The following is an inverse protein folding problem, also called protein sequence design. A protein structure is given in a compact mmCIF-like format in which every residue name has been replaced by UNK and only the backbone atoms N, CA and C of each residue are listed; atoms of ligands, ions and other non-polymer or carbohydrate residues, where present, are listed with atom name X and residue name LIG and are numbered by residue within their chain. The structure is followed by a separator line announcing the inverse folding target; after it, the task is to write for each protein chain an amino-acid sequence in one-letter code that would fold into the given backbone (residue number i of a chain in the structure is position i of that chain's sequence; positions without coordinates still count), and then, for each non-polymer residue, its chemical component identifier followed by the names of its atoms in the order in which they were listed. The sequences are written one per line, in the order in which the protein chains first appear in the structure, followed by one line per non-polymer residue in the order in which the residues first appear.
data_IF_999508120348
#
_entry.id   IF_999508120348
#
_cell.length_a   1.000
_cell.length_b   1.000
_cell.length_c   1.000
_cell.angle_alpha   90.00
_cell.angle_beta   90.00
_cell.angle_gamma   90.00
#
_symmetry.space_group_name_H-M   'P 1'
#
loop_
_entity.id
_entity.type
_entity.pdbx_description
1 polymer ?
#
# COMPACT_ATOMS: atom_id res chain seq x y z
N UNK A 1 8.28 -17.30 14.36
CA UNK A 1 8.09 -16.63 12.85
C UNK A 1 6.68 -16.32 12.69
N UNK A 2 6.15 -15.01 12.94
CA UNK A 2 4.55 -15.24 13.17
C UNK A 2 4.15 -15.78 11.21
N UNK A 3 4.98 -15.80 10.71
CA UNK A 3 4.05 -15.63 8.89
C UNK A 3 4.87 -17.24 8.50
N UNK A 4 5.16 -17.74 8.92
CA UNK A 4 6.17 -19.15 8.56
C UNK A 4 4.75 -20.02 8.06
N UNK A 5 5.16 -20.47 6.42
CA UNK A 5 4.17 -21.19 5.66
C UNK A 5 3.30 -19.98 5.23
N UNK A 6 2.66 -19.05 5.01
CA UNK A 6 2.27 -17.75 5.05
C UNK A 6 2.67 -17.03 3.73
N UNK A 7 1.80 -17.27 2.47
CA UNK A 7 1.94 -16.46 0.93
C UNK A 7 1.55 -15.15 0.86
N UNK A 8 2.40 -14.14 0.95
CA UNK A 8 2.42 -12.68 1.13
C UNK A 8 2.21 -11.81 -0.24
N UNK A 9 1.58 -11.33 -0.84
CA UNK A 9 1.65 -10.56 -2.24
C UNK A 9 1.53 -9.38 -2.13
N UNK A 10 2.90 -8.30 -2.66
CA UNK A 10 2.89 -7.10 -2.25
C UNK A 10 2.81 -6.47 -3.32
N UNK A 11 2.72 -5.18 -3.57
CA UNK A 11 3.16 -4.54 -5.14
C UNK A 11 3.28 -2.93 -4.65
N UNK A 12 3.94 -2.55 -5.56
CA UNK A 12 4.92 -1.39 -5.03
C UNK A 12 6.45 -1.59 -4.14
N UNK A 13 6.57 -2.69 -4.78
CA UNK A 13 7.37 -4.03 -3.75
C UNK A 13 9.06 -3.13 -3.47
N UNK A 14 9.07 -2.83 -4.71
CA UNK A 14 10.97 -2.76 -5.21
C UNK A 14 11.58 -1.29 -4.24
N UNK A 15 10.75 -0.34 -3.97
CA UNK A 15 11.16 0.69 -3.18
C UNK A 15 10.12 0.87 -1.59
N UNK A 16 10.38 2.09 -1.00
CA UNK A 16 9.62 2.58 0.22
C UNK A 16 9.14 2.02 1.07
N UNK A 17 7.58 1.93 1.24
CA UNK A 17 7.09 1.43 2.12
C UNK A 17 6.59 -0.38 1.59
N UNK A 18 6.56 -0.27 0.55
CA UNK A 18 6.44 -2.02 -0.24
C UNK A 18 7.89 -3.05 -0.10
N UNK A 19 9.26 -2.33 -0.47
CA UNK A 19 10.09 -2.80 0.14
C UNK A 19 10.35 -2.75 1.87
N UNK A 20 10.16 -2.08 2.90
CA UNK A 20 9.94 -2.38 3.84
C UNK A 20 9.13 -3.12 4.39
N UNK A 21 7.81 -3.49 3.49
CA UNK A 21 7.11 -4.69 3.86
C UNK A 21 7.43 -6.01 3.68
N UNK A 22 8.30 -5.62 2.48
CA UNK A 22 9.14 -7.25 1.89
C UNK A 22 9.69 -7.34 3.21
N UNK A 23 10.86 -6.82 3.66
CA UNK A 23 11.77 -6.99 4.26
C UNK A 23 11.27 -7.58 5.59
N UNK A 24 10.23 -6.99 6.24
CA UNK A 24 9.74 -7.49 7.42
C UNK A 24 8.76 -8.54 7.40
N UNK A 25 8.19 -8.99 6.28
CA UNK A 25 7.39 -10.57 5.75
C UNK A 25 8.40 -11.76 5.63
N UNK A 26 9.82 -11.24 5.05
CA UNK A 26 10.38 -12.47 5.38
C UNK A 26 11.52 -12.84 5.61
N UNK A 27 11.38 -11.63 7.19
CA UNK A 27 12.10 -11.75 8.48
C UNK A 27 11.49 -12.75 9.61
N UNK A 28 9.84 -12.44 9.38
CA UNK A 28 8.71 -13.11 9.84
C UNK A 28 8.15 -14.64 9.01
N UNK A 29 9.17 -15.13 8.09
CA UNK A 29 8.92 -16.29 7.89
C UNK A 29 8.13 -16.17 6.39
N UNK A 30 7.11 -15.32 5.93
CA UNK A 30 6.68 -15.50 4.94
C UNK A 30 7.27 -15.85 3.55
N UNK A 31 6.67 -16.42 2.80
CA UNK A 31 6.90 -16.28 1.11
C UNK A 31 6.40 -15.26 0.61
N UNK A 32 7.52 -14.35 0.18
CA UNK A 32 6.84 -13.62 -0.40
C UNK A 32 6.73 -13.08 -1.93
N UNK A 33 5.68 -12.65 -2.44
CA UNK A 33 6.00 -12.45 -3.83
C UNK A 33 6.04 -11.03 -4.01
N UNK A 34 6.95 -10.78 -4.58
CA UNK A 34 6.98 -9.18 -4.27
C UNK A 34 6.69 -8.34 -6.09
N UNK A 35 5.49 -7.28 -5.97
CA UNK A 35 5.33 -7.09 -7.90
C UNK A 35 5.81 -6.18 -7.77
N UNK A 36 6.26 -5.29 -8.24
CA UNK A 36 6.64 -4.17 -9.09
C UNK A 36 6.50 -3.50 -10.84
N UNK A 37 6.86 -1.87 -11.05
CA UNK A 37 7.05 -1.85 -12.40
C UNK A 37 8.37 -2.00 -12.58
N UNK A 38 9.12 -1.62 -11.59
CA UNK A 38 10.50 -1.13 -11.39
C UNK A 38 11.65 -2.51 -11.05
N UNK A 39 12.62 -2.88 -11.82
CA UNK A 39 13.76 -3.84 -10.98
C UNK A 39 14.28 -3.58 -9.69
N UNK A 40 14.42 -5.20 -8.88
CA UNK A 40 14.41 -4.94 -7.49
C UNK A 40 15.70 -5.33 -7.54
N UNK A 41 16.68 -3.89 -6.84
CA UNK A 41 18.19 -3.48 -6.67
C UNK A 41 18.45 -3.77 -5.36
N UNK A 42 17.68 -4.07 -4.11
CA UNK A 42 18.14 -4.31 -2.94
C UNK A 42 18.76 -5.34 -2.53
N UNK A 43 20.07 -5.73 -2.06
CA UNK A 43 20.88 -6.95 -1.93
C UNK A 43 20.46 -7.55 -0.86
N UNK A 44 19.39 -6.75 0.02
CA UNK A 44 19.24 -7.80 1.47
C UNK A 44 18.09 -8.17 1.09
N UNK A 45 17.13 -8.41 0.13
CA UNK A 45 16.00 -9.28 -0.05
C UNK A 45 16.12 -10.15 -1.45
N UNK A 46 17.41 -9.69 -2.47
CA UNK A 46 16.89 -10.54 -3.83
C UNK A 46 17.67 -11.98 -3.56
N UNK A 47 17.99 -11.96 -2.43
CA UNK A 47 19.04 -13.58 -2.34
C UNK A 47 18.24 -14.31 -1.43
N UNK A 48 16.96 -13.84 -1.17
CA UNK A 48 16.05 -14.48 -0.16
C UNK A 48 15.19 -16.17 -0.82
N UNK A 49 15.58 -16.96 -0.19
CA UNK A 49 14.85 -18.30 -1.04
C UNK A 49 13.26 -17.96 -1.05
N UNK A 50 13.24 -17.18 -0.32
CA UNK A 50 11.44 -16.85 -0.04
C UNK A 50 11.13 -16.10 -0.90
N UNK A 51 11.60 -15.35 -1.46
CA UNK A 51 11.35 -14.36 -2.54
C UNK A 51 11.30 -14.58 -3.40
N UNK A 52 10.22 -14.37 -4.43
CA UNK A 52 9.97 -14.25 -5.65
C UNK A 52 9.82 -13.15 -6.38
N UNK A 53 10.30 -12.64 -7.28
CA UNK A 53 10.08 -11.17 -7.80
C UNK A 53 9.20 -11.20 -9.26
N UNK A 54 8.24 -10.21 -9.40
CA UNK A 54 7.74 -10.21 -10.45
C UNK A 54 7.58 -9.04 -10.82
N UNK A 55 8.18 -8.47 -12.20
CA UNK A 55 8.50 -7.06 -12.86
C UNK A 55 6.87 -6.83 -13.71
N UNK A 56 6.16 -6.08 -13.70
CA UNK A 56 4.27 -6.14 -14.47
C UNK A 56 4.16 -4.70 -13.77
N UNK A 57 3.00 -4.01 -14.98
CA UNK A 57 2.62 -2.93 -14.59
C UNK A 57 0.60 -3.47 -13.94
N UNK A 58 1.03 -3.41 -12.69
CA UNK A 58 -0.45 -3.50 -11.84
C UNK A 58 -1.29 -2.96 -12.33
N UNK A 59 -1.75 -1.91 -13.07
CA UNK A 59 -2.82 -1.24 -13.93
C UNK A 59 -3.43 -2.11 -15.15
N UNK A 60 -2.63 -3.37 -15.55
CA UNK A 60 -2.61 -3.99 -16.96
C UNK A 60 -3.71 -4.81 -15.95
N UNK A 61 -4.57 -5.20 -16.98
CA UNK A 61 -5.90 -6.34 -16.72
C UNK A 61 -5.07 -7.89 -17.00
N UNK A 62 -4.43 -7.44 -18.09
CA UNK A 62 -4.34 -8.94 -18.40
C UNK A 62 -2.94 -9.23 -17.93
N UNK A 63 -1.76 -8.92 -17.34
CA UNK A 63 -0.94 -9.06 -16.63
C UNK A 63 -1.41 -9.32 -15.42
N UNK A 64 -2.27 -8.97 -14.44
CA UNK A 64 -2.60 -9.07 -13.69
C UNK A 64 -3.41 -10.36 -13.48
N UNK A 65 -4.05 -10.62 -14.37
CA UNK A 65 -4.62 -11.96 -14.79
C UNK A 65 -3.88 -13.32 -14.79
N UNK A 66 -2.98 -12.77 -15.42
CA UNK A 66 -1.75 -14.02 -15.95
C UNK A 66 -0.74 -14.12 -14.08
N UNK A 67 -0.80 -13.34 -13.58
CA UNK A 67 -0.09 -12.82 -12.22
C UNK A 67 -1.08 -14.24 -11.40
N UNK A 68 -2.40 -13.72 -11.23
CA UNK A 68 -2.73 -14.67 -10.62
C UNK A 68 -2.84 -16.13 -10.67
N UNK A 69 -2.84 -16.35 -12.25
CA UNK A 69 -3.14 -18.00 -12.45
C UNK A 69 -1.37 -18.39 -12.39
N UNK A 70 -0.56 -17.70 -12.24
CA UNK A 70 0.99 -18.46 -11.73
C UNK A 70 0.76 -18.69 -10.38
N UNK A 71 0.64 -17.62 -9.48
CA UNK A 71 1.12 -17.33 -8.08
C UNK A 71 0.03 -17.76 -7.08
N UNK A 72 -1.08 -18.30 -7.73
CA UNK A 72 -2.33 -19.40 -7.04
C UNK A 72 -2.77 -18.76 -6.20
N UNK A 73 -3.19 -19.21 -5.00
CA UNK A 73 -3.26 -18.87 -3.83
C UNK A 73 -2.48 -18.12 -2.98
N UNK A 74 -2.87 -16.72 -2.07
CA UNK A 74 -2.28 -16.22 -1.46
C UNK A 74 -3.05 -16.03 0.47
N UNK A 75 -2.58 -15.72 1.17
CA UNK A 75 -2.98 -15.52 2.41
C UNK A 75 -2.93 -13.64 2.20
N UNK A 76 -1.88 -13.07 2.47
CA UNK A 76 -2.20 -11.92 2.79
C UNK A 76 -2.20 -11.32 1.25
N UNK A 77 -2.74 -10.13 0.45
CA UNK A 77 -2.39 -9.12 -0.14
C UNK A 77 -2.13 -8.15 -0.05
N UNK A 78 -1.22 -7.31 0.22
CA UNK A 78 -1.06 -5.59 0.70
C UNK A 78 -1.12 -4.98 -1.00
N UNK A 79 -1.98 -4.32 -0.89
CA UNK A 79 -1.83 -3.35 -2.22
C UNK A 79 -1.45 -1.86 -1.68
N UNK A 80 -0.16 -1.63 -1.79
CA UNK A 80 0.78 -0.91 -1.69
C UNK A 80 1.45 0.08 -2.71
N UNK A 81 0.84 -0.66 -3.89
CA UNK A 81 1.50 0.48 -5.37
C UNK A 81 0.87 1.67 -5.41
N UNK A 82 0.95 2.71 -5.73
CA UNK A 82 1.19 4.40 -5.51
C UNK A 82 1.79 5.33 -6.35
N UNK A 83 1.12 6.26 -6.89
CA UNK A 83 2.11 7.10 -7.17
C UNK A 83 1.45 8.67 -6.83
N UNK A 84 2.20 9.68 -6.75
CA UNK A 84 1.96 11.12 -6.20
C UNK A 84 1.60 11.83 -7.36
N UNK A 85 0.71 12.98 -7.53
CA UNK A 85 0.52 13.63 -8.26
C UNK A 85 0.95 15.27 -8.31
N UNK A 86 2.69 15.71 -7.44
CA UNK A 86 3.14 16.26 -7.15
C UNK A 86 1.96 17.87 -6.93
N UNK A 87 0.97 17.60 -5.63
CA UNK A 87 0.46 18.38 -4.93
C UNK A 87 -0.67 19.26 -6.03
N UNK A 88 -0.60 18.21 -7.54
CA UNK A 88 -1.02 19.66 -8.68
C UNK A 88 -2.45 20.23 -7.92
N UNK A 89 -3.00 21.12 -8.23
CA UNK A 89 -4.68 21.69 -8.00
C UNK A 89 -5.23 20.88 -9.58
N UNK A 90 -6.80 21.58 -9.22
CA UNK A 90 -7.54 21.01 -10.67
C UNK A 90 -6.95 21.75 -11.70
N UNK A 91 -6.97 23.06 -11.93
CA UNK A 91 -6.73 23.92 -13.10
C UNK A 91 -4.78 23.45 -13.74
N UNK A 92 -4.41 22.34 -12.78
CA UNK A 92 -2.59 21.59 -13.22
C UNK A 92 -2.89 20.65 -13.44
N UNK A 93 -4.19 19.80 -13.40
CA UNK A 93 -4.05 18.36 -13.37
C UNK A 93 -5.53 18.20 -14.70
N UNK A 94 -4.43 18.13 -15.71
CA UNK A 94 -5.34 17.22 -16.89
C UNK A 94 -6.11 15.94 -16.91
N UNK A 95 -6.82 15.87 -17.96
CA UNK A 95 -7.64 14.64 -17.70
C UNK A 95 -6.45 13.32 -17.80
N UNK A 96 -5.45 13.30 -18.46
CA UNK A 96 -4.69 12.00 -18.57
C UNK A 96 -3.89 11.96 -17.23
N UNK A 97 -3.30 13.03 -16.66
CA UNK A 97 -2.93 12.59 -15.28
C UNK A 97 -3.82 12.07 -14.27
N UNK A 98 -5.26 12.41 -14.24
CA UNK A 98 -5.89 12.35 -13.28
C UNK A 98 -6.46 10.79 -13.41
N UNK A 99 -6.42 10.32 -15.22
CA UNK A 99 -6.66 9.12 -15.36
C UNK A 99 -5.74 8.46 -14.87
N UNK A 100 -4.31 8.62 -14.93
CA UNK A 100 -3.10 7.79 -14.67
C UNK A 100 -2.79 8.17 -13.48
N UNK A 101 -2.76 8.59 -12.35
CA UNK A 101 -3.27 8.62 -10.81
C UNK A 101 -4.44 7.41 -10.63
N UNK A 102 -5.81 7.46 -11.16
CA UNK A 102 -6.46 6.75 -10.73
C UNK A 102 -6.51 5.53 -11.11
N UNK A 103 -6.06 4.99 -12.46
CA UNK A 103 -5.07 4.04 -13.07
C UNK A 103 -4.28 3.14 -11.96
N UNK A 104 -3.09 3.48 -11.62
CA UNK A 104 -2.35 2.87 -10.85
C UNK A 104 -2.75 3.47 -8.84
N UNK A 105 -3.36 3.67 -8.78
CA UNK A 105 -3.78 4.16 -7.57
C UNK A 105 -5.12 3.70 -6.63
N UNK A 106 -5.91 3.62 -7.50
CA UNK A 106 -7.29 2.63 -7.52
C UNK A 106 -7.78 1.79 -8.44
N UNK A 107 -7.55 1.69 -9.69
CA UNK A 107 -8.02 0.54 -10.71
C UNK A 107 -7.08 -0.08 -10.35
N UNK A 108 -5.63 -0.27 -10.30
CA UNK A 108 -4.83 -1.42 -9.82
C UNK A 108 -4.79 -2.21 -8.57
N UNK A 109 -5.57 -1.83 -7.82
CA UNK A 109 -6.05 -2.25 -6.68
C UNK A 109 -7.56 -2.92 -6.62
N UNK A 110 -8.01 -2.60 -7.47
CA UNK A 110 -9.06 -3.49 -7.88
C UNK A 110 -8.71 -4.51 -8.71
N UNK A 111 -8.22 -4.24 -9.80
CA UNK A 111 -7.68 -5.20 -10.30
C UNK A 111 -7.31 -6.59 -9.60
N UNK A 112 -6.68 -5.96 -8.59
CA UNK A 112 -5.08 -7.58 -8.02
C UNK A 112 -6.58 -8.07 -6.72
N UNK A 113 -6.98 -6.90 -6.35
CA UNK A 113 -8.60 -7.42 -5.22
C UNK A 113 -8.95 -8.93 -6.17
N UNK A 114 -10.16 -8.52 -6.92
CA UNK A 114 -10.65 -8.99 -8.20
C UNK A 114 -9.78 -10.12 -8.56
N UNK A 115 -8.61 -10.50 -9.00
CA UNK A 115 -7.65 -11.79 -9.79
C UNK A 115 -7.63 -12.39 -8.48
N UNK A 116 -7.30 -11.92 -6.78
CA UNK A 116 -6.90 -13.25 -6.05
C UNK A 116 -8.22 -13.49 -4.41
N UNK A 117 -9.00 -12.46 -5.14
CA UNK A 117 -10.50 -12.83 -3.98
C UNK A 117 -11.18 -13.82 -4.06
N UNK A 118 -11.42 -14.61 -5.56
CA UNK A 118 -12.36 -15.72 -5.33
C UNK A 118 -11.29 -17.01 -4.99
N UNK A 119 -9.93 -16.80 -4.86
CA UNK A 119 -9.13 -17.76 -4.10
C UNK A 119 -9.26 -17.75 -2.86
N UNK A 120 -9.08 -16.55 -2.20
CA UNK A 120 -8.97 -16.52 -1.11
C UNK A 120 -10.44 -17.20 -0.07
N UNK A 121 -11.67 -16.57 -0.87
CA UNK A 121 -13.21 -17.24 -0.84
C UNK A 121 -13.25 -18.67 -0.65
N UNK A 122 -12.27 -19.04 -1.39
CA UNK A 122 -12.29 -21.11 -1.59
C UNK A 122 -11.83 -21.51 -0.48
N UNK A 123 -10.82 -20.85 0.13
CA UNK A 123 -9.73 -20.89 0.89
C UNK A 123 -10.32 -20.74 2.54
N UNK A 124 -11.72 -20.00 2.30
CA UNK A 124 -12.50 -19.55 3.68
C UNK A 124 -11.22 -18.13 4.88
N UNK A 125 -10.16 -18.01 4.01
CA UNK A 125 -9.36 -16.95 4.75
C UNK A 125 -8.49 -16.19 3.70
N UNK A 126 -8.07 -14.80 4.48
CA UNK A 126 -7.69 -14.29 3.54
C UNK A 126 -7.23 -12.25 4.01
N UNK A 127 -6.72 -12.34 4.06
CA UNK A 127 -6.18 -10.76 4.65
C UNK A 127 -5.87 -9.86 3.44
N UNK A 128 -6.33 -8.66 3.46
CA UNK A 128 -6.22 -7.59 2.42
C UNK A 128 -5.97 -6.00 3.04
N UNK A 129 -4.53 -5.50 2.54
CA UNK A 129 -4.21 -4.51 3.35
C UNK A 129 -3.91 -3.14 2.17
N UNK A 130 -4.96 -2.56 2.45
CA UNK A 130 -4.79 -1.78 1.04
C UNK A 130 -4.04 -0.17 1.93
N UNK A 131 -3.14 0.25 1.24
CA UNK A 131 -2.07 1.84 1.48
C UNK A 131 -2.98 3.10 0.60
N UNK A 132 -4.09 3.04 1.69
CA UNK A 132 -4.64 4.75 1.78
C UNK A 132 -3.46 6.08 2.01
N UNK A 133 -3.97 6.85 2.64
CA UNK A 133 -3.21 7.85 3.33
C UNK A 133 -3.98 9.07 4.13
N UNK A 134 -3.87 9.82 4.74
CA UNK A 134 -4.26 11.14 5.02
C UNK A 134 -4.85 11.67 4.39
N UNK A 135 -4.75 11.66 2.94
CA UNK A 135 -5.33 12.39 1.55
C UNK A 135 -6.65 11.63 1.42
N UNK A 136 -6.55 10.46 1.94
CA UNK A 136 -7.82 9.83 1.99
C UNK A 136 -8.62 10.38 2.92
N UNK A 137 -8.57 10.78 4.55
CA UNK A 137 -9.46 11.29 5.55
C UNK A 137 -8.87 12.70 5.47
N UNK A 138 -8.41 13.55 5.16
CA UNK A 138 -8.56 14.86 5.30
C UNK A 138 -7.90 15.63 3.85
N UNK A 139 -7.96 16.32 3.47
CA UNK A 139 -7.22 17.02 2.60
C UNK A 139 -5.73 17.78 3.02
N UNK A 140 -5.15 18.10 2.08
CA UNK A 140 -4.02 18.84 1.79
C UNK A 140 -2.55 17.69 2.31
N UNK A 141 -2.90 16.27 1.92
CA UNK A 141 -2.08 15.43 1.93
C UNK A 141 -1.48 14.78 0.39
N UNK A 142 -2.18 15.74 -0.17
CA UNK A 142 -1.85 15.73 -2.19
C UNK A 142 -2.31 16.51 -2.65
N UNK A 143 -2.10 16.67 -3.65
CA UNK A 143 -3.19 16.95 -4.71
C UNK A 143 -4.60 16.87 -5.35
N UNK A 144 -5.14 16.87 -6.20
CA UNK A 144 -6.67 17.08 -6.32
C UNK A 144 -6.98 14.95 -6.79
N UNK A 145 -6.03 14.81 -7.76
CA UNK A 145 -6.39 12.81 -8.03
C UNK A 145 -5.88 12.46 -7.22
N UNK A 146 -4.57 12.82 -6.73
CA UNK A 146 -4.17 11.76 -5.43
C UNK A 146 -5.40 11.30 -4.45
N UNK A 147 -5.58 13.01 -3.88
CA UNK A 147 -6.79 13.23 -2.55
C UNK A 147 -7.91 12.27 -3.21
N UNK A 148 -8.79 12.13 -4.41
CA UNK A 148 -9.71 11.61 -4.74
C UNK A 148 -9.42 10.29 -4.64
N UNK A 149 -8.48 9.29 -5.20
CA UNK A 149 -8.12 8.13 -4.87
C UNK A 149 -7.84 7.97 -4.06
N UNK A 150 -7.30 8.59 -2.94
CA UNK A 150 -7.36 7.72 -1.33
C UNK A 150 -8.38 8.40 -0.62
N UNK A 151 -9.37 8.57 -0.80
CA UNK A 151 -10.96 8.37 -0.41
C UNK A 151 -11.37 7.89 -1.41
N UNK A 152 -11.50 7.36 -2.25
CA UNK A 152 -11.92 5.97 -2.98
C UNK A 152 -11.32 4.38 -2.30
N UNK A 153 -10.13 4.92 -1.95
CA UNK A 153 -9.66 3.51 -0.99
C UNK A 153 -10.61 2.92 0.06
N UNK A 154 -10.90 4.66 0.37
CA UNK A 154 -11.27 4.35 2.13
C UNK A 154 -12.67 3.73 2.08
N UNK A 155 -13.57 4.61 0.50
CA UNK A 155 -14.78 3.47 0.54
C UNK A 155 -14.55 2.21 0.09
N UNK A 156 -13.82 1.51 -1.02
CA UNK A 156 -13.59 0.19 -1.27
C UNK A 156 -13.23 -0.37 0.13
N UNK A 157 -12.30 -0.26 0.85
CA UNK A 157 -11.78 -1.13 2.08
C UNK A 157 -13.42 -1.07 2.75
N UNK A 158 -13.91 0.02 3.57
CA UNK A 158 -15.18 -0.52 4.12
C UNK A 158 -15.94 -1.40 3.17
N UNK A 159 -16.59 -1.31 2.23
CA UNK A 159 -17.38 -1.94 1.73
C UNK A 159 -17.16 -3.26 1.24
N UNK A 160 -15.87 -3.50 0.94
CA UNK A 160 -15.39 -4.76 0.68
C UNK A 160 -15.05 -5.16 1.86
N UNK A 161 -14.86 -5.32 3.25
CA UNK A 161 -14.89 -5.44 4.72
C UNK A 161 -16.29 -6.23 5.15
N UNK A 162 -17.16 -5.41 4.89
CA UNK A 162 -18.75 -5.61 4.67
C UNK A 162 -19.28 -6.57 4.28
N UNK A 163 -18.91 -7.00 2.92
CA UNK A 163 -19.32 -7.95 1.89
C UNK A 163 -18.63 -9.06 2.36
N UNK A 164 -16.97 -9.42 2.46
CA UNK A 164 -16.92 -10.27 2.51
C UNK A 164 -16.19 -11.09 4.45
N UNK A 165 -16.31 -10.46 5.13
CA UNK A 165 -15.94 -10.73 6.26
C UNK A 165 -17.01 -12.10 6.70
N UNK A 166 -18.13 -12.42 6.10
CA UNK A 166 -18.59 -13.52 6.22
C UNK A 166 -18.04 -14.69 5.47
N UNK A 167 -17.04 -14.68 4.72
CA UNK A 167 -16.55 -15.23 3.93
C UNK A 167 -14.97 -15.61 4.80
N UNK A 168 -14.84 -14.87 5.62
CA UNK A 168 -13.48 -15.27 6.28
C UNK A 168 -12.38 -14.44 5.97
N UNK A 169 -12.67 -13.58 5.44
CA UNK A 169 -11.66 -12.20 4.69
C UNK A 169 -11.80 -10.94 5.83
N UNK A 170 -10.43 -10.68 6.08
CA UNK A 170 -10.46 -9.53 6.63
C UNK A 170 -9.79 -8.43 5.67
N UNK A 171 -10.55 -6.81 5.64
CA UNK A 171 -10.18 -6.18 4.71
C UNK A 171 -9.68 -4.78 5.93
N UNK A 172 -8.41 -4.08 5.62
CA UNK A 172 -8.38 -3.22 6.44
C UNK A 172 -7.42 -2.09 5.38
N UNK A 173 -7.23 -0.92 6.17
CA UNK A 173 -6.53 0.12 5.41
C UNK A 173 -5.72 0.84 6.24
N UNK A 174 -4.52 1.16 5.80
CA UNK A 174 -3.00 1.84 6.46
C UNK A 174 -3.45 2.94 5.79
N UNK A 175 -3.80 4.49 6.40
CA UNK A 175 -3.18 5.69 6.20
C UNK A 175 -2.66 6.28 6.66
N UNK A 176 -1.40 6.33 5.79
CA UNK A 176 -0.12 7.14 6.15
C UNK A 176 0.02 8.68 6.30
N UNK A 177 1.06 9.39 7.42
CA UNK A 177 1.37 10.72 6.84
C UNK A 177 2.33 10.91 6.37
N UNK A 178 3.04 12.12 6.61
CA UNK A 178 4.54 12.17 5.97
C UNK A 178 5.72 10.36 6.50
N UNK A 179 5.92 10.05 4.95
CA UNK A 179 6.97 8.78 5.42
C UNK A 179 8.30 9.20 4.77
N UNK A 180 9.04 9.16 5.05
CA UNK A 180 10.26 9.43 3.95
C UNK A 180 11.04 8.22 2.97
N UNK A 181 9.97 8.36 1.56
CA UNK A 181 10.43 7.34 0.94
C UNK A 181 10.84 8.40 -0.68
N UNK A 182 11.61 7.61 -1.29
CA UNK A 182 11.80 8.22 -2.72
C UNK A 182 10.23 8.79 -3.30
N UNK A 183 9.44 8.55 -3.11
CA UNK A 183 7.89 9.01 -3.79
C UNK A 183 8.05 10.60 -3.27
N UNK A 184 8.62 11.28 -2.19
CA UNK A 184 8.85 12.67 -1.59
C UNK A 184 10.37 12.76 -1.65
N UNK A 185 11.08 12.24 -2.49
CA UNK A 185 12.80 12.80 -2.33
C UNK A 185 12.92 14.35 -2.74
N UNK A 186 11.42 15.02 -3.65
CA UNK A 186 11.81 15.92 -4.12
C UNK A 186 11.46 17.14 -2.89
N UNK A 187 10.61 16.63 -1.87
CA UNK A 187 10.73 17.33 -0.51
C UNK A 187 11.60 17.74 0.04
N UNK A 188 12.66 16.66 -0.13
CA UNK A 188 14.20 16.88 1.01
C UNK A 188 14.82 17.64 0.11
N UNK A 189 15.17 17.31 -1.57
CA UNK A 189 16.07 17.65 -2.00
C UNK A 189 15.73 19.33 -3.18
N UNK A 190 14.56 19.47 -2.98
CA UNK A 190 14.19 21.02 -3.75
C UNK A 190 13.85 21.86 -2.30
N UNK A 191 14.52 23.24 -2.79
CA UNK A 191 14.46 24.43 -1.96
C UNK A 191 15.10 24.28 -0.66
N UNK A 192 17.02 23.25 -0.77
CA UNK A 192 17.13 22.60 0.49
C UNK A 192 17.00 22.40 1.63
N UNK A 193 15.07 21.41 1.32
CA UNK A 193 14.79 20.41 1.91
C UNK A 193 13.43 21.37 2.94
N UNK A 194 12.93 22.60 2.36
CA UNK A 194 12.33 23.83 3.03
C UNK A 194 10.72 23.11 3.33
N UNK A 195 10.33 22.05 2.39
CA UNK A 195 9.23 21.53 1.86
C UNK A 195 8.78 20.36 3.18
N UNK A 196 10.12 19.67 3.02
CA UNK A 196 10.52 18.73 3.70
C UNK A 196 10.35 18.86 5.97
N UNK A 197 10.96 20.40 6.03
CA UNK A 197 11.25 20.50 7.13
C UNK A 197 9.73 21.12 7.64
N UNK A 198 9.25 22.15 6.81
CA UNK A 198 7.68 22.74 7.21
C UNK A 198 6.96 21.28 7.30
N UNK A 199 6.90 20.30 6.61
CA UNK A 199 6.00 19.09 6.91
C UNK A 199 6.31 18.44 8.53
N UNK A 200 7.68 18.82 8.94
CA UNK A 200 7.86 18.35 10.12
C UNK A 200 7.59 18.88 11.23
N UNK A 201 7.97 20.29 11.12
CA UNK A 201 7.70 21.06 11.50
C UNK A 201 5.67 21.54 12.06
N UNK A 202 5.07 21.27 11.12
CA UNK A 202 3.06 21.04 10.92
C UNK A 202 3.18 19.68 11.76
N UNK A 203 3.19 18.19 11.72
CA UNK A 203 3.19 17.65 12.27
C UNK A 203 3.65 17.34 13.78
N UNK A 204 2.60 17.28 14.54
CA UNK A 204 2.73 17.25 15.85
C UNK A 204 3.74 16.20 16.28
N UNK A 205 4.36 14.93 16.30
CA UNK A 205 5.42 14.67 15.86
C UNK A 205 6.52 14.74 16.14
N UNK A 206 6.88 16.32 15.02
CA UNK A 206 7.63 17.11 14.68
C UNK A 206 8.95 15.98 13.89
N UNK A 207 8.62 15.47 13.25
CA UNK A 207 9.23 14.31 12.40
C UNK A 207 8.47 13.47 11.15
N UNK A 208 9.56 13.20 10.09
CA UNK A 208 8.76 12.13 9.44
C UNK A 208 8.93 10.76 9.84
N UNK A 209 7.69 9.39 9.17
CA UNK A 209 8.56 8.44 9.73
C UNK A 209 9.35 7.66 8.55
N UNK A 210 9.57 6.37 9.23
CA UNK A 210 10.01 5.73 8.37
C UNK A 210 9.29 4.65 7.62
N UNK A 211 9.55 3.98 6.74
CA UNK A 211 8.88 3.18 6.07
C UNK A 211 8.53 2.05 6.46
N UNK A 212 9.52 1.67 7.49
CA UNK A 212 9.52 0.51 8.52
C UNK A 212 8.45 0.81 9.52
N UNK A 213 8.19 1.80 10.17
CA UNK A 213 7.37 2.38 10.83
C UNK A 213 5.61 1.88 10.21
N UNK A 214 5.59 1.90 8.72
CA UNK A 214 4.27 1.36 8.78
C UNK A 214 4.28 -0.08 8.04
N UNK A 215 5.47 -0.73 7.48
CA UNK A 215 5.67 -2.37 7.77
C UNK A 215 5.55 -2.97 9.15
N UNK A 216 5.62 -1.98 10.18
CA UNK A 216 5.27 -2.90 11.57
C UNK A 216 3.55 -3.00 11.94
N UNK A 217 2.90 -1.53 11.43
CA UNK A 217 1.71 -1.80 11.42
C UNK A 217 0.91 -2.66 10.33
N UNK A 218 2.00 -3.21 9.42
CA UNK A 218 1.37 -3.62 8.33
C UNK A 218 1.07 -5.34 8.58
N UNK A 219 2.84 -5.57 9.55
CA UNK A 219 2.45 -7.40 10.15
C UNK A 219 1.60 -7.41 11.41
N UNK A 220 1.16 -6.25 12.22
CA UNK A 220 -0.08 -6.35 12.72
C UNK A 220 -1.22 -6.11 12.67
N UNK A 221 -1.57 -5.61 11.73
CA UNK A 221 -2.87 -5.56 10.68
C UNK A 221 -2.79 -7.14 9.97
N UNK A 222 -2.31 -7.47 9.57
CA UNK A 222 -2.07 -8.97 8.88
C UNK A 222 -1.85 -9.99 10.19
N UNK A 223 -1.89 -10.06 10.91
CA UNK A 223 -1.86 -10.99 11.87
C UNK A 223 -3.36 -11.36 12.69
N UNK A 224 -3.04 -12.57 13.31
CA UNK A 224 -4.33 -12.92 14.16
C UNK A 224 -4.91 -11.98 15.27
N UNK A 225 -4.28 -10.83 15.70
CA UNK A 225 -4.19 -10.35 16.70
C UNK A 225 -4.98 -9.10 16.18
N UNK A 226 -5.21 -8.91 14.87
CA UNK A 226 -6.17 -7.47 14.11
C UNK A 226 -7.38 -8.33 13.59
N UNK A 227 -7.98 -9.05 13.82
CA UNK A 227 -8.66 -10.33 13.30
C UNK A 227 -10.14 -9.37 13.44
N UNK A 228 -10.36 -8.92 14.60
CA UNK A 228 -11.76 -8.32 14.75
C UNK A 228 -11.48 -6.59 14.26
N UNK A 229 -10.46 -6.17 13.17
CA UNK A 229 -10.05 -5.08 12.82
C UNK A 229 -10.91 -4.86 11.30
N UNK A 230 -11.63 -5.34 10.99
CA UNK A 230 -11.75 -5.70 9.68
C UNK A 230 -12.82 -4.03 9.47
N UNK A 231 -12.89 -3.58 7.98
CA UNK A 231 -13.08 -2.25 7.62
C UNK A 231 -12.29 -0.86 8.45
N UNK A 232 -10.78 -1.19 9.30
CA UNK A 232 -10.71 -0.04 10.16
C UNK A 232 -9.89 0.26 9.08
N UNK A 233 -9.88 1.87 9.10
CA UNK A 233 -8.80 2.51 8.23
C UNK A 233 -7.76 3.28 9.69
N UNK A 234 -6.28 2.52 9.54
CA UNK A 234 -5.86 3.01 10.40
C UNK A 234 -4.67 4.04 10.14
N UNK A 235 -4.99 5.43 10.86
CA UNK A 235 -3.81 6.45 10.39
C UNK A 235 -2.45 6.17 10.97
N UNK A 236 -1.42 6.54 10.56
CA UNK A 236 0.02 6.48 11.33
C UNK A 236 0.79 7.64 10.25
N UNK A 237 0.51 8.65 11.45
CA UNK A 237 0.62 10.23 10.59
C UNK A 237 0.85 11.09 11.57
N UNK A 238 1.76 10.81 12.77
CA UNK A 238 1.98 11.36 13.75
C UNK A 238 1.11 12.84 14.55
N UNK A 239 0.27 12.39 14.21
CA UNK A 239 -0.76 13.51 14.88
C UNK A 239 -1.37 14.35 13.68
N UNK A 240 -1.15 14.02 12.53
CA UNK A 240 -1.64 15.21 11.32
C UNK A 240 -3.17 15.22 11.63
N UNK A 241 -3.99 14.54 11.64
CA UNK A 241 -5.13 14.09 11.39
C UNK A 241 -6.16 14.43 12.86
N UNK A 242 -5.46 14.48 13.51
CA UNK A 242 -6.08 15.18 15.10
C UNK A 242 -5.77 16.95 15.49
N UNK A 243 -5.28 17.43 14.47
CA UNK A 243 -5.22 18.84 14.62
C UNK A 243 -6.16 19.71 13.17
#
# INVERSE_FOLDING_TARGET
MKFSGKKVLITGAASGIGLAQTKVFLAEGAEVVAVDLQEFTDESVINSKNLSVKILDVSDAQSVEKLADEVGSIDVLLNTAGVLDAYKTLEETDFSLWQSILSTNLNSMYLMISAFLPKMKAQKSGVIINMASVAGLVAGGGGVAYTASKHAIVGLTKQLALDEAQHGIQVAAIAPGAINTPMNAADFTENNGQMAQWVADETPAKRWASPREVADLTLFLASPQASYMSGAIVPIDGGWTIK
#
